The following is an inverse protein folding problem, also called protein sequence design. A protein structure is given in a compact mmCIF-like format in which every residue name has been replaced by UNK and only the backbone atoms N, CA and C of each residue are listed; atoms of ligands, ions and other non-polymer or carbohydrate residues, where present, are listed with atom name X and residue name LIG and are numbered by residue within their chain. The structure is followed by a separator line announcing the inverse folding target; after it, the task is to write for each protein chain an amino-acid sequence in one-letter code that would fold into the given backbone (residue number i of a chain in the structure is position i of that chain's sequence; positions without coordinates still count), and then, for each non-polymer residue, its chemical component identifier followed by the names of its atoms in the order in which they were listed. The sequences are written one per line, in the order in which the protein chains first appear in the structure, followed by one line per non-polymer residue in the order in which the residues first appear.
data_IF_094384932538
#
_entry.id   IF_094384932538
#
_cell.length_a   1.000
_cell.length_b   1.000
_cell.length_c   1.000
_cell.angle_alpha   90.00
_cell.angle_beta   90.00
_cell.angle_gamma   90.00
#
_symmetry.space_group_name_H-M   'P 1'
#
loop_
_entity.id
_entity.type
_entity.pdbx_description
1 polymer ?
#
# COMPACT_ATOMS: atom_id res chain seq x y z
N UNK A 1 -6.52 0.45 15.35
CA UNK A 1 -6.82 0.13 13.66
C UNK A 1 -5.47 -0.70 13.77
N UNK A 2 -5.63 -1.74 12.98
CA UNK A 2 -4.27 -2.60 12.89
C UNK A 2 -3.16 -1.97 11.95
N UNK A 3 -2.05 -2.06 12.11
CA UNK A 3 -1.26 -0.79 11.24
C UNK A 3 -0.92 -1.63 9.91
N UNK A 4 -1.20 -0.85 9.13
CA UNK A 4 -0.49 -1.30 6.99
C UNK A 4 1.02 -1.22 7.48
N UNK A 5 1.45 -2.36 6.69
CA UNK A 5 2.97 -2.36 6.20
C UNK A 5 3.40 -2.70 4.84
N UNK A 6 3.95 -1.82 4.16
CA UNK A 6 5.12 -2.07 2.94
C UNK A 6 6.30 -2.17 3.43
N UNK A 7 7.05 -3.03 2.17
CA UNK A 7 8.73 -3.52 2.25
C UNK A 7 8.97 -2.36 0.75
N UNK A 8 9.72 -1.61 0.94
CA UNK A 8 10.87 -1.15 -0.01
C UNK A 8 12.46 -1.52 0.02
N UNK A 9 13.08 -2.13 -1.22
CA UNK A 9 14.09 -2.20 -1.91
C UNK A 9 14.79 -1.03 -1.65
N UNK A 10 15.66 -0.69 -0.32
CA UNK A 10 16.23 0.90 -0.96
C UNK A 10 17.33 0.83 0.03
N UNK A 11 18.78 0.94 -1.22
CA UNK A 11 20.34 0.91 -0.87
C UNK A 11 20.50 -0.99 -0.68
N UNK A 12 20.35 -1.55 -1.81
CA UNK A 12 20.14 -2.87 -1.63
C UNK A 12 19.54 -3.80 -0.54
N UNK A 13 18.92 -2.87 0.59
CA UNK A 13 17.98 -3.82 1.48
C UNK A 13 16.67 -3.46 1.60
N UNK A 14 15.55 -4.75 2.50
CA UNK A 14 14.32 -4.38 2.20
C UNK A 14 14.31 -4.05 3.76
N UNK A 15 13.70 -2.79 3.44
CA UNK A 15 13.51 -1.64 4.45
C UNK A 15 11.42 -1.64 4.72
N UNK A 16 11.04 -1.83 5.89
CA UNK A 16 9.76 -2.18 6.15
C UNK A 16 9.15 -0.62 6.91
N UNK A 17 8.25 -0.18 5.74
CA UNK A 17 7.52 0.83 6.53
C UNK A 17 5.74 0.60 7.35
N UNK A 18 5.80 0.90 8.06
CA UNK A 18 4.01 0.79 9.05
C UNK A 18 3.46 2.34 9.00
N UNK A 19 1.85 2.31 8.35
CA UNK A 19 1.11 3.40 8.86
C UNK A 19 1.73 4.01 10.56
N UNK A 20 1.37 5.17 10.60
CA UNK A 20 0.68 5.78 12.22
C UNK A 20 -0.44 5.73 12.43
N UNK A 21 -0.45 5.44 14.25
CA UNK A 21 -1.74 4.98 14.49
C UNK A 21 -2.96 6.13 14.71
N UNK A 22 -2.42 7.30 13.79
CA UNK A 22 -4.00 8.08 13.42
C UNK A 22 -3.92 8.95 11.68
N UNK A 23 -4.55 7.81 10.84
CA UNK A 23 -5.20 8.58 9.73
C UNK A 23 -5.61 9.82 9.88
N UNK A 24 -5.39 10.65 9.32
CA UNK A 24 -6.08 12.11 8.91
C UNK A 24 -7.41 11.64 7.66
N UNK A 25 -8.59 12.51 8.50
CA UNK A 25 -9.46 12.11 7.66
C UNK A 25 -9.73 12.84 6.06
N UNK A 26 -8.54 14.01 5.77
CA UNK A 26 -7.81 14.50 4.92
C UNK A 26 -7.86 13.60 3.53
N UNK A 27 -6.86 12.48 4.31
CA UNK A 27 -6.57 11.25 3.29
C UNK A 27 -7.42 10.24 2.70
N UNK A 28 -8.76 10.42 3.30
CA UNK A 28 -10.27 9.79 3.10
C UNK A 28 -10.64 9.92 1.69
N UNK A 29 -10.47 11.31 1.07
CA UNK A 29 -11.38 11.66 -0.06
C UNK A 29 -10.25 11.44 -1.02
N UNK A 30 -8.70 11.54 -0.56
CA UNK A 30 -8.10 11.18 -1.94
C UNK A 30 -8.22 9.40 -2.24
N UNK A 31 -7.71 8.62 -1.38
CA UNK A 31 -8.42 7.12 -1.17
C UNK A 31 -9.47 6.99 -2.13
N UNK A 32 -10.83 7.41 -1.63
CA UNK A 32 -11.66 7.18 -2.52
C UNK A 32 -11.67 7.64 -4.02
N UNK A 33 -11.12 8.40 -4.29
CA UNK A 33 -10.83 8.75 -6.06
C UNK A 33 -9.58 7.51 -6.10
N UNK A 34 -8.94 7.50 -5.74
CA UNK A 34 -8.05 6.49 -5.82
C UNK A 34 -8.80 4.59 -6.10
N UNK A 35 -9.36 4.69 -5.26
CA UNK A 35 -10.03 3.23 -5.34
C UNK A 35 -10.88 3.36 -6.83
N UNK A 36 -11.88 4.53 -6.91
CA UNK A 36 -12.55 4.79 -8.05
C UNK A 36 -11.73 4.20 -9.20
N UNK A 37 -10.26 5.23 -9.75
CA UNK A 37 -9.01 4.83 -10.69
C UNK A 37 -9.05 3.41 -11.25
N UNK A 38 -8.95 2.83 -9.73
CA UNK A 38 -8.45 1.24 -9.90
C UNK A 38 -9.70 0.55 -10.25
N UNK A 39 -11.01 0.43 -9.68
CA UNK A 39 -11.90 -0.33 -10.52
C UNK A 39 -12.71 0.86 -11.76
N UNK A 40 -12.01 1.78 -12.16
CA UNK A 40 -12.51 1.94 -13.68
C UNK A 40 -11.98 1.31 -14.79
N UNK A 41 -11.31 0.36 -14.42
CA UNK A 41 -10.62 -0.53 -15.60
C UNK A 41 -9.58 0.43 -16.08
N UNK A 42 -9.32 1.61 -16.27
CA UNK A 42 -8.55 2.47 -17.12
C UNK A 42 -7.02 2.65 -16.96
N UNK A 43 -6.17 2.32 -17.75
CA UNK A 43 -4.88 2.14 -17.39
C UNK A 43 -4.18 3.35 -17.26
N UNK A 44 -4.95 4.74 -17.94
CA UNK A 44 -4.33 5.70 -18.14
C UNK A 44 -4.73 6.52 -16.47
N UNK A 45 -5.36 6.11 -15.54
CA UNK A 45 -5.90 6.36 -13.90
C UNK A 45 -4.68 6.15 -13.12
N UNK A 46 -4.11 4.70 -13.44
CA UNK A 46 -3.35 4.40 -12.90
C UNK A 46 -1.97 4.49 -12.92
N UNK A 47 -1.32 4.42 -11.58
CA UNK A 47 -0.17 4.72 -11.08
C UNK A 47 0.62 5.93 -11.66
N UNK A 48 -0.54 7.12 -11.04
CA UNK A 48 -0.09 8.12 -10.98
C UNK A 48 0.74 8.73 -9.73
N UNK A 49 1.84 10.10 -10.12
CA UNK A 49 2.65 10.52 -9.19
C UNK A 49 1.36 11.21 -7.66
N UNK A 50 0.03 11.22 -8.19
CA UNK A 50 -0.79 11.79 -7.52
C UNK A 50 -1.43 10.42 -6.22
N UNK A 51 -0.64 9.37 -7.28
CA UNK A 51 -1.17 8.37 -5.78
C UNK A 51 0.08 7.80 -5.52
N UNK A 52 1.47 7.64 -6.09
CA UNK A 52 2.28 7.53 -5.08
C UNK A 52 2.83 8.84 -3.87
N UNK A 53 2.55 9.75 -4.22
CA UNK A 53 2.52 10.88 -3.29
C UNK A 53 1.10 10.66 -2.48
N UNK A 54 -0.08 10.25 -2.81
CA UNK A 54 -0.88 9.99 -1.37
C UNK A 54 0.02 8.43 -0.46
N UNK A 55 0.39 7.34 -1.41
CA UNK A 55 1.18 6.89 0.17
C UNK A 55 2.20 6.95 0.83
N UNK A 56 3.28 7.84 0.15
CA UNK A 56 3.39 8.54 0.98
C UNK A 56 3.43 9.42 2.02
N UNK A 57 2.60 9.88 1.77
CA UNK A 57 1.61 10.90 3.14
C UNK A 57 0.96 9.93 4.15
N UNK A 58 0.39 8.95 3.78
CA UNK A 58 -0.30 7.74 4.30
C UNK A 58 0.87 6.93 5.39
N UNK A 59 1.59 6.70 4.70
CA UNK A 59 2.88 6.64 6.04
C UNK A 59 3.40 7.82 6.64
N UNK A 60 3.09 8.96 6.46
CA UNK A 60 3.87 10.17 7.43
C UNK A 60 5.07 10.55 7.10
N UNK A 61 5.21 10.20 5.09
CA UNK A 61 6.11 11.34 4.52
C UNK A 61 7.54 10.31 5.37
N UNK A 62 7.48 8.94 5.23
CA UNK A 62 8.45 8.37 6.12
C UNK A 62 9.71 7.65 4.96
N UNK A 63 9.35 8.18 3.55
CA UNK A 63 10.30 7.48 2.29
C UNK A 63 9.68 8.97 1.20
N UNK A 64 10.18 9.05 0.28
CA UNK A 64 10.28 10.23 -0.57
C UNK A 64 8.67 9.27 -2.11
N UNK A 65 8.60 10.03 -2.77
CA UNK A 65 8.47 9.57 -4.08
C UNK A 65 8.86 8.36 -5.14
N UNK A 66 9.80 8.95 -5.16
CA UNK A 66 11.32 9.05 -5.64
C UNK A 66 12.18 7.32 -4.72
N UNK A 67 11.97 7.10 -3.68
CA UNK A 67 12.57 5.76 -3.15
C UNK A 67 11.10 5.29 -3.05
N UNK A 68 9.57 5.43 -2.92
CA UNK A 68 8.75 4.60 -3.33
C UNK A 68 9.08 3.74 -4.80
N UNK A 69 8.99 4.47 -5.94
CA UNK A 69 8.80 3.95 -7.00
C UNK A 69 10.32 3.03 -7.50
N UNK A 70 11.54 3.46 -6.95
CA UNK A 70 13.11 2.41 -6.42
C UNK A 70 12.76 1.63 -6.35
N UNK A 71 12.13 1.49 -4.83
CA UNK A 71 11.97 0.67 -3.73
C UNK A 71 10.66 -0.44 -3.80
N UNK A 72 9.86 -0.12 -4.32
CA UNK A 72 9.02 -0.88 -4.70
C UNK A 72 9.23 -2.12 -6.07
N UNK A 73 8.67 -3.15 -5.73
CA UNK A 73 8.41 -4.10 -6.85
C UNK A 73 7.60 -3.86 -7.96
N UNK A 74 7.75 -3.31 -9.14
CA UNK A 74 6.78 -3.12 -10.20
C UNK A 74 5.58 -3.77 -10.37
N UNK A 75 5.42 -4.83 -9.91
CA UNK A 75 4.56 -6.14 -10.13
C UNK A 75 3.53 -6.18 -9.17
N UNK A 76 3.96 -5.17 -7.65
CA UNK A 76 3.08 -5.04 -6.81
C UNK A 76 2.96 -3.59 -6.89
N UNK A 77 3.28 -2.40 -7.32
CA UNK A 77 3.19 -1.15 -7.58
C UNK A 77 1.98 -0.98 -7.19
N UNK A 78 0.79 -1.21 -8.37
CA UNK A 78 -0.70 -0.79 -8.64
C UNK A 78 -1.42 -1.88 -7.30
N UNK A 79 -0.83 -2.73 -6.94
CA UNK A 79 -1.56 -3.25 -5.97
C UNK A 79 -1.43 -2.87 -4.58
N UNK A 80 -0.01 -2.16 -4.23
CA UNK A 80 0.06 -1.57 -2.84
C UNK A 80 -0.72 0.01 -2.82
N UNK A 81 -0.67 0.60 -4.15
CA UNK A 81 -1.36 1.81 -4.38
C UNK A 81 -2.87 1.38 -3.76
N UNK A 82 -3.30 0.48 -4.37
CA UNK A 82 -4.89 0.39 -4.00
C UNK A 82 -5.36 -0.48 -2.98
N UNK A 83 -4.28 -1.37 -2.49
CA UNK A 83 -4.39 -1.61 -0.70
C UNK A 83 -4.23 -0.13 0.29
N UNK A 84 -3.49 0.74 0.24
CA UNK A 84 -3.63 1.70 1.12
C UNK A 84 -4.71 2.60 0.75
N UNK A 85 -5.29 2.95 -0.76
CA UNK A 85 -6.18 3.23 -0.69
C UNK A 85 -7.48 2.70 0.49
N UNK A 86 -7.76 1.39 0.10
CA UNK A 86 -8.63 0.43 0.84
C UNK A 86 -8.39 0.48 2.39
N UNK A 87 -7.11 0.42 2.72
CA UNK A 87 -6.60 0.61 4.28
C UNK A 87 -7.21 2.30 4.77
N UNK A 88 -6.94 3.14 3.73
CA UNK A 88 -7.65 4.69 4.42
C UNK A 88 -8.59 5.02 4.39
N UNK A 89 -9.93 4.04 3.26
CA UNK A 89 -10.92 3.76 3.79
C UNK A 89 -11.84 3.08 5.00
N UNK A 90 -10.87 2.02 5.31
CA UNK A 90 -11.00 1.36 6.95
C UNK A 90 -11.52 -0.14 6.24
N UNK A 91 -11.11 -0.61 5.04
CA UNK A 91 -11.17 -1.43 4.54
C UNK A 91 -9.94 -2.63 4.92
N UNK A 92 -10.06 -3.00 5.82
CA UNK A 92 -8.50 -3.33 6.81
C UNK A 92 -8.32 -5.02 5.89
N UNK A 93 -10.04 -5.55 5.95
CA UNK A 93 -9.13 -7.23 5.51
C UNK A 93 -9.16 -6.94 3.96
N UNK A 94 -9.67 -6.41 2.91
CA UNK A 94 -9.53 -6.02 2.00
C UNK A 94 -7.86 -5.57 1.26
N UNK A 95 -7.50 -4.50 2.16
CA UNK A 95 -5.95 -3.63 2.51
C UNK A 95 -5.37 -4.82 2.46
N UNK A 96 -5.10 -5.92 3.73
CA UNK A 96 -4.70 -6.59 4.04
C UNK A 96 -4.46 -8.16 3.23
N UNK A 97 -5.51 -8.45 2.56
CA UNK A 97 -5.73 -9.73 1.08
C UNK A 97 -4.91 -8.69 0.12
N UNK A 98 -4.95 -7.99 -0.32
CA UNK A 98 -3.86 -6.96 -1.38
C UNK A 98 -2.72 -7.31 -1.22
N UNK A 99 -1.79 -6.74 -0.01
CA UNK A 99 -0.68 -7.51 0.04
C UNK A 99 -0.03 -8.79 0.28
N UNK A 100 -0.97 -9.95 1.09
CA UNK A 100 -0.53 -11.41 1.47
C UNK A 100 -0.76 -11.76 -0.20
N UNK A 101 -1.49 -11.75 -1.08
CA UNK A 101 -1.86 -12.74 -2.12
C UNK A 101 -0.16 -13.15 -3.24
N UNK A 102 0.71 -13.97 -2.19
CA UNK A 102 1.45 -14.66 -2.50
C UNK A 102 2.23 -15.26 -1.53
N UNK A 103 2.28 -15.11 -0.28
CA UNK A 103 2.59 -15.83 0.66
C UNK A 103 0.99 -16.14 1.18
N UNK A 104 0.78 -17.26 1.18
CA UNK A 104 0.16 -18.65 1.67
C UNK A 104 1.41 -18.52 3.23
N UNK A 105 0.75 -18.48 4.36
CA UNK A 105 1.09 -18.88 5.59
C UNK A 105 1.24 -20.48 5.12
N UNK A 106 2.76 -21.19 4.95
CA UNK A 106 2.93 -22.20 5.60
C UNK A 106 2.55 -22.45 7.04
N UNK A 107 1.65 -22.57 7.14
CA UNK A 107 1.18 -22.98 8.69
C UNK A 107 2.13 -23.72 9.23
N UNK A 108 3.40 -23.44 9.98
CA UNK A 108 4.11 -24.73 10.93
C UNK A 108 3.20 -25.87 11.08
N UNK A 109 3.40 -26.70 10.39
CA UNK A 109 2.44 -28.04 10.97
C UNK A 109 2.62 -28.01 12.38
N UNK A 110 2.16 -28.35 13.36
CA UNK A 110 2.09 -28.74 14.75
C UNK A 110 2.73 -30.37 14.20
N UNK A 111 3.62 -30.36 14.45
CA UNK A 111 4.43 -31.63 15.01
C UNK A 111 3.88 -32.16 16.36
N UNK A 112 3.00 -32.69 16.44
CA UNK A 112 3.09 -34.46 17.26
C UNK A 112 1.86 -35.13 17.01
#
# INVERSE_FOLDING_TARGET
MEALSITLRLDGKDKKFVTPDHITGLLFRKAAKIADDFESQDEERIFTDEQIEFVCNTFGQRFTADEFEEGIDARLAGRTIYAVANYVMGNITEAAALLHNGEIPTGDEPGE
#
